data_IF_371477152314
#
_entry.id   IF_371477152314
#
_cell.length_a   1.000
_cell.length_b   1.000
_cell.length_c   1.000
_cell.angle_alpha   90.00
_cell.angle_beta   90.00
_cell.angle_gamma   90.00
#
_symmetry.space_group_name_H-M   'P 1'
#
loop_
_entity.id
_entity.type
_entity.pdbx_description
1 polymer ?
#
# COMPACT_ATOMS: atom_id res chain seq x y z
N UNK A 1 -1.26 -22.52 -19.56
CA UNK A 1 -1.40 -20.93 -19.61
C UNK A 1 -0.68 -20.82 -18.43
N UNK A 2 0.09 -19.48 -18.95
CA UNK A 2 1.48 -19.28 -17.98
C UNK A 2 1.22 -18.47 -16.80
N UNK A 3 0.70 -17.70 -16.18
CA UNK A 3 -0.35 -17.18 -15.04
C UNK A 3 -0.07 -18.28 -13.76
N UNK A 4 -0.79 -19.38 -14.36
CA UNK A 4 -1.36 -20.15 -13.59
C UNK A 4 0.37 -21.76 -13.58
N UNK A 5 0.95 -21.16 -14.23
CA UNK A 5 2.38 -22.00 -13.98
C UNK A 5 3.10 -21.13 -13.29
N UNK A 6 3.27 -19.82 -13.29
CA UNK A 6 4.30 -19.21 -12.57
C UNK A 6 3.82 -18.68 -10.80
N UNK A 7 2.10 -19.18 -10.65
CA UNK A 7 1.44 -18.93 -9.58
C UNK A 7 1.34 -17.73 -9.20
N UNK A 8 2.24 -17.90 -7.51
CA UNK A 8 2.41 -16.78 -6.97
C UNK A 8 3.96 -15.90 -6.48
N UNK A 9 5.00 -17.04 -7.69
CA UNK A 9 6.30 -16.52 -7.53
C UNK A 9 6.54 -15.12 -8.32
N UNK A 10 5.89 -14.97 -9.17
CA UNK A 10 5.69 -12.91 -9.62
C UNK A 10 5.89 -12.28 -8.58
N UNK A 11 4.98 -12.24 -7.77
CA UNK A 11 4.38 -11.77 -6.50
C UNK A 11 5.64 -11.38 -5.21
N UNK A 12 5.89 -13.26 -4.72
CA UNK A 12 7.08 -12.79 -3.73
C UNK A 12 8.12 -12.36 -4.45
N UNK A 13 8.48 -12.25 -5.74
CA UNK A 13 9.62 -11.90 -5.73
C UNK A 13 9.78 -10.35 -5.93
N UNK A 14 8.48 -9.68 -6.36
CA UNK A 14 8.43 -8.27 -6.15
C UNK A 14 8.52 -7.91 -5.32
N UNK A 15 7.86 -8.56 -4.59
CA UNK A 15 7.89 -8.19 -2.37
C UNK A 15 8.86 -8.08 -2.09
N UNK A 16 10.07 -9.55 -2.70
CA UNK A 16 11.09 -9.42 -2.01
C UNK A 16 12.15 -8.41 -2.58
N UNK A 17 12.18 -8.04 -4.30
CA UNK A 17 13.21 -7.39 -4.42
C UNK A 17 13.02 -5.68 -4.62
N UNK A 18 12.28 -5.41 -4.64
CA UNK A 18 11.48 -4.19 -4.95
C UNK A 18 10.75 -4.18 -3.93
N UNK A 19 9.98 -4.68 -2.36
CA UNK A 19 9.54 -3.78 -1.17
C UNK A 19 9.95 -4.10 -0.18
N UNK A 20 11.45 -4.53 -0.37
CA UNK A 20 12.44 -4.50 0.74
C UNK A 20 11.77 -5.70 1.70
N UNK A 21 10.73 -6.70 1.28
CA UNK A 21 10.18 -8.19 1.75
C UNK A 21 8.51 -7.61 2.25
N UNK A 22 8.04 -8.56 3.03
CA UNK A 22 6.76 -8.32 4.49
C UNK A 22 7.41 -9.27 5.44
N UNK A 23 7.54 -8.84 6.34
CA UNK A 23 7.32 -9.41 7.63
C UNK A 23 6.93 -10.56 7.36
N UNK A 24 5.39 -10.58 7.64
CA UNK A 24 4.68 -12.32 7.73
C UNK A 24 5.21 -13.23 6.67
N UNK A 25 6.03 -12.78 5.84
CA UNK A 25 5.68 -14.15 4.69
C UNK A 25 8.10 -14.18 5.25
N UNK A 26 8.10 -13.47 5.46
CA UNK A 26 10.22 -13.85 5.81
C UNK A 26 10.24 -14.06 7.72
N UNK A 27 9.21 -13.82 8.04
CA UNK A 27 9.27 -14.20 9.92
C UNK A 27 10.52 -13.36 10.36
N UNK A 28 11.00 -14.38 11.20
CA UNK A 28 12.36 -14.19 11.65
C UNK A 28 13.90 -13.59 10.20
N UNK A 29 13.45 -14.00 9.30
CA UNK A 29 14.37 -13.77 8.20
C UNK A 29 14.40 -12.12 7.87
N UNK A 30 13.10 -11.52 8.60
CA UNK A 30 13.17 -10.23 7.83
C UNK A 30 13.87 -9.01 8.54
N UNK A 31 14.38 -8.53 8.24
CA UNK A 31 15.46 -7.43 8.70
C UNK A 31 15.12 -6.06 9.17
N UNK A 32 14.13 -5.83 10.11
CA UNK A 32 13.31 -4.80 10.65
C UNK A 32 14.53 -3.70 10.83
N UNK A 33 15.60 -3.80 10.93
CA UNK A 33 16.78 -2.50 11.20
C UNK A 33 17.20 -1.81 9.97
N UNK A 34 16.81 -2.39 8.69
CA UNK A 34 17.10 -2.20 7.35
C UNK A 34 16.05 -1.58 6.44
N UNK A 35 14.93 -1.62 7.15
CA UNK A 35 13.29 -1.38 6.75
C UNK A 35 13.72 0.76 6.90
N UNK A 36 13.31 1.02 5.56
CA UNK A 36 13.01 2.38 5.86
C UNK A 36 11.30 2.78 4.94
N UNK A 37 10.52 3.05 5.90
CA UNK A 37 9.00 3.26 5.66
C UNK A 37 9.18 4.20 4.43
N UNK A 38 9.64 5.71 4.14
CA UNK A 38 9.53 6.41 3.35
C UNK A 38 9.75 5.37 1.54
N UNK A 39 11.21 4.52 2.01
CA UNK A 39 11.56 3.95 0.40
C UNK A 39 10.50 3.42 -0.06
N UNK A 40 9.47 2.58 0.94
CA UNK A 40 8.52 1.96 0.44
C UNK A 40 7.32 2.56 -0.20
N UNK A 41 7.07 3.81 0.86
CA UNK A 41 6.13 4.43 -0.11
C UNK A 41 6.57 5.58 -1.29
N UNK A 42 7.79 5.46 -1.39
CA UNK A 42 7.85 6.20 -2.98
C UNK A 42 8.05 5.08 -4.01
N UNK A 43 8.60 3.36 -3.87
CA UNK A 43 8.33 2.78 -4.79
C UNK A 43 6.85 2.46 -5.17
N UNK A 44 6.05 1.89 -3.40
CA UNK A 44 5.00 2.20 -4.06
C UNK A 44 4.12 2.97 -4.76
N UNK A 45 4.29 3.98 -4.47
CA UNK A 45 4.10 5.12 -6.08
C UNK A 45 3.79 4.87 -7.08
N UNK A 46 5.61 4.34 -7.71
CA UNK A 46 5.25 3.94 -8.97
C UNK A 46 4.81 2.64 -9.71
N UNK A 47 3.72 2.15 -8.61
CA UNK A 47 2.97 1.17 -8.83
C UNK A 47 1.07 2.01 -8.73
N UNK A 48 0.79 2.96 -8.94
CA UNK A 48 -0.03 3.99 -8.44
C UNK A 48 -0.44 3.18 -6.97
N UNK A 49 0.23 2.72 -6.40
CA UNK A 49 -0.48 2.24 -4.78
C UNK A 49 -0.46 3.07 -3.69
N UNK A 50 -0.73 3.21 -3.13
CA UNK A 50 -0.78 4.54 -1.87
C UNK A 50 -1.22 3.79 -0.59
N UNK A 51 -0.60 3.63 0.66
CA UNK A 51 -0.74 3.26 1.88
C UNK A 51 -0.31 4.13 2.69
N UNK A 52 -1.03 4.44 3.77
CA UNK A 52 -1.26 6.03 5.12
C UNK A 52 -1.28 6.71 4.63
N UNK A 53 -0.90 7.51 3.34
CA UNK A 53 -1.12 8.65 2.68
C UNK A 53 -1.21 8.48 1.24
N UNK A 54 -2.13 9.22 0.33
CA UNK A 54 -2.21 9.45 -0.89
C UNK A 54 -1.31 10.59 -1.31
N UNK A 55 -0.33 10.50 -2.08
CA UNK A 55 0.63 11.54 -2.33
C UNK A 55 0.57 11.72 -3.96
N UNK A 56 0.01 12.71 -4.44
CA UNK A 56 0.12 12.92 -6.48
C UNK A 56 0.39 14.41 -6.52
N UNK A 57 0.42 14.40 -7.85
CA UNK A 57 0.45 15.82 -8.75
C UNK A 57 -1.32 16.31 -9.04
N UNK A 58 -1.24 17.03 -8.78
CA UNK A 58 -3.07 17.40 -8.81
C UNK A 58 -2.79 18.93 -9.88
N UNK A 59 -3.81 19.11 -10.92
CA UNK A 59 -3.85 20.81 -10.63
C UNK A 59 -3.88 21.63 -9.58
N UNK A 60 -3.80 22.71 -9.48
CA UNK A 60 -3.60 23.51 -8.29
C UNK A 60 -5.12 24.60 -8.49
N UNK A 61 -6.16 23.97 -7.17
CA UNK A 61 -7.51 24.17 -6.87
C UNK A 61 -7.36 26.29 -7.19
N UNK A 62 -6.50 26.99 -6.69
CA UNK A 62 -6.88 28.11 -6.49
C UNK A 62 -5.75 28.68 -7.92
N UNK A 63 -5.05 27.89 -8.54
CA UNK A 63 -4.27 28.78 -9.79
C UNK A 63 -4.45 27.09 -10.73
N UNK A 64 -5.66 26.64 -11.59
CA UNK A 64 -6.00 26.26 -12.69
C UNK A 64 -4.51 25.76 -13.85
N UNK A 65 -3.68 27.04 -13.92
CA UNK A 65 -2.28 26.84 -14.63
C UNK A 65 -1.34 26.40 -14.07
N UNK A 66 -1.74 25.85 -12.64
CA UNK A 66 -0.72 25.30 -12.13
C UNK A 66 -0.57 23.80 -11.74
N UNK A 67 0.59 23.21 -11.36
CA UNK A 67 0.24 21.68 -10.56
C UNK A 67 0.72 21.90 -9.17
N UNK A 68 -0.13 21.57 -8.22
CA UNK A 68 0.73 21.28 -7.13
C UNK A 68 0.58 19.69 -6.27
N UNK A 69 1.38 19.78 -5.54
CA UNK A 69 1.60 18.04 -4.68
C UNK A 69 0.69 18.54 -3.29
N UNK A 70 -0.13 17.22 -3.87
CA UNK A 70 -1.64 16.79 -3.07
C UNK A 70 -1.11 15.49 -2.10
N UNK A 71 -1.56 15.73 -0.80
CA UNK A 71 -1.23 14.71 0.00
C UNK A 71 -2.58 15.05 0.78
N UNK A 72 -2.86 13.64 1.21
CA UNK A 72 -4.48 13.33 1.69
C UNK A 72 -4.43 11.72 2.33
N UNK A 73 -5.59 11.90 2.36
CA UNK A 73 -6.52 9.98 3.05
C UNK A 73 -6.20 8.96 2.01
N UNK A 74 -5.14 8.16 2.70
CA UNK A 74 -5.06 6.66 1.85
C UNK A 74 -6.58 5.82 1.65
N UNK A 75 -6.59 4.58 1.07
CA UNK A 75 -7.61 4.79 0.86
C UNK A 75 -7.43 2.94 2.01
N UNK A 76 -8.67 2.96 2.11
CA UNK A 76 -8.56 1.55 3.43
C UNK A 76 -8.55 0.29 2.49
N UNK A 77 -8.55 -0.60 3.49
CA UNK A 77 -8.49 -2.43 2.83
C UNK A 77 -9.97 -2.42 2.40
N UNK A 78 -11.13 -1.74 3.39
CA UNK A 78 -12.59 -1.93 3.24
C UNK A 78 -12.96 -0.90 2.87
N UNK A 79 -13.77 -0.29 2.24
CA UNK A 79 -14.64 0.48 1.04
C UNK A 79 -14.82 1.85 2.09
N UNK A 80 -15.48 1.88 3.99
CA UNK A 80 -15.93 2.77 4.36
C UNK A 80 -15.13 2.48 5.83
N UNK A 81 -14.49 3.87 6.33
CA UNK A 81 -14.33 3.91 7.86
C UNK A 81 -15.47 3.20 8.54
N UNK A 82 -16.70 2.98 8.54
CA UNK A 82 -17.60 2.38 9.49
C UNK A 82 -16.74 1.26 9.38
N UNK A 83 -16.93 0.25 8.61
CA UNK A 83 -16.56 -1.17 8.62
C UNK A 83 -15.23 -1.44 9.95
N UNK A 84 -14.13 -0.53 10.41
CA UNK A 84 -13.37 -0.58 11.30
C UNK A 84 -13.46 -0.01 13.00
N UNK A 85 -14.89 0.43 12.49
CA UNK A 85 -15.63 1.54 14.15
C UNK A 85 -16.71 1.20 14.50
N UNK A 86 -17.52 0.09 13.82
CA UNK A 86 -18.66 -0.69 14.47
C UNK A 86 -17.79 -1.86 14.93
N UNK A 87 -18.19 -2.29 16.53
CA UNK A 87 -18.12 -3.59 16.76
C UNK A 87 -19.04 -4.60 15.82
N UNK A 88 -17.84 -5.56 15.49
CA UNK A 88 -18.58 -6.36 14.87
C UNK A 88 -19.74 -7.51 16.32
N UNK A 89 -21.09 -6.80 16.35
CA UNK A 89 -22.10 -7.13 16.87
C UNK A 89 -22.42 -8.70 16.90
N UNK A 90 -21.40 -9.78 16.73
CA UNK A 90 -21.80 -11.22 16.27
C UNK A 90 -22.47 -11.39 17.51
N UNK A 91 -23.82 -11.62 17.47
CA UNK A 91 -24.69 -12.12 18.50
C UNK A 91 -24.60 -13.74 17.79
N UNK A 92 -24.04 -14.42 18.54
CA UNK A 92 -23.83 -15.83 18.32
C UNK A 92 -25.77 -15.58 19.15
N UNK A 93 -26.26 -16.32 17.79
CA UNK A 93 -27.47 -17.01 17.91
C UNK A 93 -27.36 -18.52 18.41
#
# INVERSE_FOLDING_TARGET
MKIETDGVDAILSLIDKNFDGWPILQGSSWNSSAFNLTNLLLKLQQYSYNIIYLIGSFTDEKNSSATSIYMGQASLGLLQRQYYENETNITIA
#
